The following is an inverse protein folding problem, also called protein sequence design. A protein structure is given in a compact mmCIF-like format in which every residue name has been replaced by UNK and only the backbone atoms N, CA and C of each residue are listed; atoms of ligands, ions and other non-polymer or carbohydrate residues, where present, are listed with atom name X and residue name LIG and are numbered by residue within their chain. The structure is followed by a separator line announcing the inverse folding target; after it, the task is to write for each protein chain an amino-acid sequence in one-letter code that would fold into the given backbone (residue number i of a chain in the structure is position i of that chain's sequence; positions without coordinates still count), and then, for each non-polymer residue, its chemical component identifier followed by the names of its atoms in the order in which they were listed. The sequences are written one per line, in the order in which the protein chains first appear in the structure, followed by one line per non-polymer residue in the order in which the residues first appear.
data_IF_142868557443
#
_entry.id   IF_142868557443
#
_cell.length_a   1.000
_cell.length_b   1.000
_cell.length_c   1.000
_cell.angle_alpha   90.00
_cell.angle_beta   90.00
_cell.angle_gamma   90.00
#
_symmetry.space_group_name_H-M   'P 1'
#
loop_
_entity.id
_entity.type
_entity.pdbx_description
1 polymer ?
#
# COMPACT_ATOMS: atom_id res chain seq x y z
N UNK A 1 13.54 6.89 12.71
CA UNK A 1 12.72 5.83 12.80
C UNK A 1 11.37 5.57 12.68
N UNK A 2 10.99 5.06 11.99
CA UNK A 2 10.01 4.32 11.56
C UNK A 2 8.79 3.24 12.64
N UNK A 3 7.50 3.20 12.23
CA UNK A 3 7.07 1.33 12.68
C UNK A 3 5.89 1.82 11.66
N UNK A 4 5.90 0.19 11.15
CA UNK A 4 4.91 0.16 10.31
C UNK A 4 3.66 -0.91 11.26
N UNK A 5 2.08 -0.24 10.95
CA UNK A 5 1.21 -0.74 12.07
C UNK A 5 0.17 -1.39 11.33
N UNK A 6 -0.65 -2.10 11.78
CA UNK A 6 -2.92 -1.91 11.42
C UNK A 6 -2.78 -0.99 11.73
N UNK A 7 -3.81 -0.12 10.47
CA UNK A 7 -4.48 1.04 11.54
C UNK A 7 -5.44 1.29 11.61
N UNK A 8 -6.49 -0.04 11.42
CA UNK A 8 -7.39 -0.38 11.87
C UNK A 8 -7.58 -0.35 13.12
N UNK A 9 -6.33 -1.02 14.33
CA UNK A 9 -6.26 -1.36 15.47
C UNK A 9 -5.51 -0.47 16.25
N UNK A 10 -6.58 0.90 16.19
CA UNK A 10 -6.64 2.67 16.70
C UNK A 10 -6.96 3.42 16.41
N UNK A 11 -6.69 4.71 16.66
CA UNK A 11 -7.34 6.29 16.01
C UNK A 11 -6.74 6.50 15.00
N UNK A 12 -6.23 5.58 13.79
CA UNK A 12 -5.43 6.58 12.90
C UNK A 12 -6.12 5.86 11.56
N UNK A 13 -7.00 5.32 11.86
CA UNK A 13 -7.87 4.70 10.45
C UNK A 13 -8.33 5.68 9.68
N UNK A 14 -9.19 7.04 10.16
CA UNK A 14 -9.22 7.77 9.68
C UNK A 14 -8.35 8.56 8.61
N UNK A 15 -7.24 8.86 9.25
CA UNK A 15 -5.57 9.55 8.90
C UNK A 15 -5.35 8.72 7.97
N UNK A 16 -4.92 7.22 8.36
CA UNK A 16 -4.61 6.46 6.65
C UNK A 16 -5.79 6.60 6.03
N UNK A 17 -6.58 6.95 6.29
CA UNK A 17 -7.51 6.63 4.41
C UNK A 17 -7.50 8.06 3.94
N UNK A 18 -7.36 9.33 4.26
CA UNK A 18 -7.10 10.54 4.05
C UNK A 18 -5.62 10.64 2.98
N UNK A 19 -5.04 9.76 4.03
CA UNK A 19 -3.57 10.48 3.13
C UNK A 19 -3.51 9.15 1.79
N UNK A 20 -4.33 8.04 2.38
CA UNK A 20 -4.42 7.37 0.38
C UNK A 20 -4.99 8.23 -0.24
N UNK A 21 -5.84 9.05 0.30
CA UNK A 21 -6.67 9.77 -0.71
C UNK A 21 -5.93 10.44 -1.47
N UNK A 22 -5.29 11.72 -0.53
CA UNK A 22 -4.07 12.77 -0.96
C UNK A 22 -3.43 12.28 -1.64
N UNK A 23 -2.89 10.81 -1.79
CA UNK A 23 -1.52 10.22 -2.41
C UNK A 23 -1.85 9.72 -4.15
N UNK A 24 -3.10 9.47 -3.57
CA UNK A 24 -3.39 8.21 -4.86
C UNK A 24 -4.91 8.59 -5.35
N UNK A 25 -5.70 10.05 -5.13
CA UNK A 25 -6.83 9.90 -5.48
C UNK A 25 -6.90 11.55 -5.77
N UNK A 26 -6.71 12.14 -5.03
CA UNK A 26 -6.43 13.84 -5.61
C UNK A 26 -5.66 14.40 -6.51
N UNK A 27 -4.71 13.97 -6.76
CA UNK A 27 -4.08 14.33 -7.88
C UNK A 27 -4.48 14.13 -9.46
N UNK A 28 -5.48 12.66 -8.78
CA UNK A 28 -6.02 12.56 -10.12
C UNK A 28 -7.87 13.52 -10.47
N UNK A 29 -7.70 14.39 -9.52
CA UNK A 29 -9.55 15.17 -9.02
C UNK A 29 -10.25 13.79 -8.50
N UNK A 30 -9.88 12.96 -7.96
CA UNK A 30 -10.84 11.87 -6.94
C UNK A 30 -11.47 12.89 -5.94
N UNK A 31 -12.58 12.34 -5.61
CA UNK A 31 -13.22 13.22 -4.38
C UNK A 31 -13.09 12.11 -3.14
N UNK A 32 -13.56 12.85 -1.90
CA UNK A 32 -13.45 12.15 -0.82
C UNK A 32 -14.46 10.84 -1.18
N UNK A 33 -13.51 9.87 -0.36
CA UNK A 33 -14.41 8.43 -0.64
C UNK A 33 -14.09 7.85 -2.13
N UNK A 34 -13.55 8.17 -2.87
CA UNK A 34 -12.89 7.64 -4.44
C UNK A 34 -11.56 6.84 -3.64
N UNK A 35 -10.90 6.97 -2.36
CA UNK A 35 -9.95 6.36 -2.48
C UNK A 35 -10.52 4.48 -1.63
N UNK A 36 -12.01 4.47 -1.45
CA UNK A 36 -12.56 3.49 -0.74
C UNK A 36 -13.06 2.08 -2.06
N UNK A 37 -12.64 1.14 -1.95
CA UNK A 37 -13.36 0.01 -2.71
C UNK A 37 -13.89 -0.92 -1.96
N UNK A 38 -14.56 -1.78 -2.69
CA UNK A 38 -15.42 -2.94 -1.62
C UNK A 38 -14.65 -4.04 -0.84
N UNK A 39 -13.44 -4.03 -0.92
CA UNK A 39 -12.45 -5.12 -0.74
C UNK A 39 -12.03 -4.48 0.48
N UNK A 40 -12.44 -3.27 1.25
CA UNK A 40 -11.56 -2.93 2.53
C UNK A 40 -11.87 -3.75 3.65
N UNK A 41 -13.04 -4.01 3.86
CA UNK A 41 -13.12 -4.86 5.08
C UNK A 41 -12.56 -6.53 5.06
N UNK A 42 -11.86 -6.95 3.93
CA UNK A 42 -11.16 -8.40 3.83
C UNK A 42 -9.66 -7.84 3.66
N UNK A 43 -9.50 -6.83 3.61
CA UNK A 43 -8.14 -6.25 3.45
C UNK A 43 -7.34 -6.22 4.65
N UNK A 44 -6.23 -6.24 4.38
CA UNK A 44 -4.93 -6.24 5.68
C UNK A 44 -4.49 -4.97 5.46
N UNK A 45 -4.56 -4.11 6.20
CA UNK A 45 -4.29 -2.39 5.69
C UNK A 45 -2.82 -2.16 6.69
N UNK A 46 -1.62 -1.59 6.02
CA UNK A 46 -0.05 -1.24 6.81
C UNK A 46 -0.22 0.24 6.74
N UNK A 47 0.27 1.06 8.08
CA UNK A 47 0.41 2.21 7.61
C UNK A 47 1.99 2.05 8.20
N UNK A 48 2.78 3.10 7.60
CA UNK A 48 3.95 3.63 8.24
C UNK A 48 3.92 5.03 9.24
N UNK A 49 4.32 4.86 10.22
CA UNK A 49 4.29 5.76 10.97
C UNK A 49 5.44 6.01 11.57
N UNK A 50 5.80 7.80 11.47
CA UNK A 50 7.02 7.93 12.42
C UNK A 50 7.28 8.29 13.47
N UNK A 51 8.29 8.46 14.04
CA UNK A 51 8.58 9.18 15.51
C UNK A 51 7.59 10.02 16.36
N UNK A 52 7.01 10.91 15.32
CA UNK A 52 6.32 11.72 15.44
C UNK A 52 4.79 11.41 15.56
N UNK A 53 4.36 10.12 15.56
CA UNK A 53 3.35 9.45 15.22
C UNK A 53 2.47 10.21 14.03
N UNK A 54 2.62 10.51 13.05
CA UNK A 54 2.65 11.07 11.42
C UNK A 54 2.57 10.63 10.83
N UNK A 55 0.94 9.80 9.96
CA UNK A 55 1.09 8.51 9.01
C UNK A 55 1.66 9.06 7.81
N UNK A 56 3.06 8.41 7.35
CA UNK A 56 3.90 8.64 6.17
C UNK A 56 3.77 8.04 4.80
N UNK A 57 3.11 6.79 5.19
CA UNK A 57 3.03 5.37 4.03
C UNK A 57 1.65 5.33 4.33
N UNK A 58 1.08 4.57 3.04
CA UNK A 58 -0.04 3.53 3.14
C UNK A 58 0.04 2.38 2.33
N UNK A 59 -0.77 1.27 2.68
CA UNK A 59 -0.65 -0.03 1.50
C UNK A 59 -1.65 -1.05 1.89
N UNK A 60 -1.73 -2.18 0.93
CA UNK A 60 -2.95 -3.10 1.59
C UNK A 60 -2.83 -4.07 0.63
N UNK A 61 -3.05 -4.85 1.03
CA UNK A 61 -2.95 -6.37 0.68
C UNK A 61 -4.56 -7.06 0.52
N UNK A 62 -4.72 -7.88 0.11
CA UNK A 62 -6.36 -8.38 0.14
C UNK A 62 -5.59 -10.00 -0.94
N UNK A 63 -7.01 -10.83 -0.88
CA UNK A 63 -7.10 -12.26 -1.56
C UNK A 63 -8.04 -12.96 -2.31
N UNK A 64 -7.51 -13.16 -3.50
CA UNK A 64 -8.60 -13.28 -4.22
C UNK A 64 -8.03 -14.86 -4.64
N UNK A 65 -8.69 -16.00 -4.48
CA UNK A 65 -8.59 -17.15 -4.83
C UNK A 65 -7.26 -17.97 -4.37
N UNK A 66 -6.30 -18.10 -5.25
CA UNK A 66 -4.87 -18.57 -5.11
C UNK A 66 -4.37 -16.59 -5.37
N UNK A 67 -4.55 -15.85 -5.67
CA UNK A 67 -3.55 -14.89 -5.76
C UNK A 67 -3.73 -13.49 -4.29
N UNK A 68 -2.82 -13.01 -4.50
CA UNK A 68 -2.90 -11.67 -3.58
C UNK A 68 -2.76 -10.45 -4.78
N UNK A 69 -3.64 -9.74 -4.11
CA UNK A 69 -3.43 -8.47 -4.91
C UNK A 69 -3.15 -7.19 -3.88
N UNK A 70 -1.90 -6.56 -4.02
CA UNK A 70 -1.28 -5.02 -3.30
C UNK A 70 -2.12 -4.04 -4.41
N UNK A 71 -2.94 -3.24 -3.56
CA UNK A 71 -3.12 -1.82 -3.89
C UNK A 71 -2.99 -0.28 -2.84
N UNK A 72 -3.25 0.39 -3.41
CA UNK A 72 -3.03 1.57 -2.35
C UNK A 72 -1.95 1.68 -2.08
N UNK A 73 -0.70 1.52 -2.68
CA UNK A 73 0.66 1.59 -2.14
C UNK A 73 1.03 3.02 -2.11
N UNK A 74 1.70 3.46 -1.33
CA UNK A 74 2.20 4.87 -1.43
C UNK A 74 2.42 5.70 -0.39
N UNK A 75 3.88 6.50 -0.59
CA UNK A 75 4.78 7.17 0.83
C UNK A 75 5.06 8.44 0.68
N UNK A 76 4.72 9.72 1.59
CA UNK A 76 4.34 10.74 1.33
C UNK A 76 5.84 11.21 0.29
N UNK A 77 5.51 12.28 -0.68
CA UNK A 77 6.81 12.68 -1.22
C UNK A 77 7.98 12.75 -0.04
N UNK A 78 7.34 13.66 0.80
CA UNK A 78 8.88 14.48 1.88
C UNK A 78 9.59 13.53 2.32
N UNK A 79 8.99 11.70 2.30
CA UNK A 79 9.70 10.71 2.98
C UNK A 79 10.42 9.80 1.63
N UNK A 80 10.00 9.97 0.35
CA UNK A 80 10.36 9.28 -0.68
C UNK A 80 11.93 9.01 -0.53
N UNK A 81 12.96 8.06 -1.19
CA UNK A 81 13.94 7.74 -1.30
C UNK A 81 14.57 7.48 0.43
N UNK A 82 13.97 7.01 1.23
CA UNK A 82 14.06 6.77 2.19
C UNK A 82 14.40 5.00 2.36
N UNK A 83 13.58 4.50 1.41
CA UNK A 83 13.14 2.54 1.28
C UNK A 83 12.58 2.34 2.21
N UNK A 84 11.21 3.33 2.68
CA UNK A 84 10.53 3.10 3.29
C UNK A 84 9.62 2.58 2.71
N UNK A 85 8.98 2.89 1.25
CA UNK A 85 8.01 1.82 0.72
C UNK A 85 8.59 0.38 0.36
N UNK A 86 10.18 0.31 0.12
CA UNK A 86 10.14 -0.96 -0.02
C UNK A 86 10.21 -2.15 1.67
N UNK A 87 10.32 -1.27 2.53
CA UNK A 87 9.88 -2.22 4.09
C UNK A 87 8.49 -2.21 3.88
N UNK A 88 7.93 -1.49 3.43
CA UNK A 88 6.12 -1.34 3.59
C UNK A 88 5.88 -2.29 2.80
N UNK A 89 6.48 -2.45 1.61
CA UNK A 89 5.98 -3.88 0.11
C UNK A 89 6.92 -5.06 0.80
N UNK A 90 7.40 -5.40 1.89
CA UNK A 90 8.20 -6.13 2.18
C UNK A 90 7.23 -6.86 3.42
N UNK A 91 6.54 -6.13 3.97
CA UNK A 91 5.44 -6.35 5.42
C UNK A 91 4.74 -6.74 4.14
N UNK A 92 4.13 -6.22 3.62
CA UNK A 92 2.63 -6.87 2.98
C UNK A 92 2.89 -8.31 2.35
N UNK A 93 4.41 -8.68 1.91
CA UNK A 93 4.74 -9.52 1.14
C UNK A 93 4.48 -10.90 2.26
N UNK A 94 5.42 -10.43 3.67
CA UNK A 94 5.13 -11.27 4.84
C UNK A 94 3.80 -11.99 5.07
N UNK A 95 2.81 -10.77 4.88
CA UNK A 95 0.98 -11.41 5.28
C UNK A 95 0.72 -12.32 3.94
N UNK A 96 1.61 -12.30 2.80
CA UNK A 96 0.90 -13.46 1.65
C UNK A 96 1.43 -14.47 1.97
N UNK A 97 2.76 -14.66 2.41
CA UNK A 97 3.51 -15.15 2.56
C UNK A 97 3.17 -16.61 3.77
N UNK A 98 2.51 -15.91 4.93
CA UNK A 98 2.01 -16.48 5.98
C UNK A 98 0.76 -17.26 6.07
N UNK A 99 0.39 -16.37 4.44
CA UNK A 99 -1.27 -17.53 4.35
C UNK A 99 -1.20 -18.42 2.69
N UNK A 100 0.22 -18.69 3.26
CA UNK A 100 0.37 -20.25 1.98
C UNK A 100 0.49 -19.72 0.26
N UNK A 101 0.28 -18.58 0.19
CA UNK A 101 -0.27 -18.23 -1.09
C UNK A 101 1.39 -17.29 -2.07
N UNK A 102 1.89 -17.73 -3.11
CA UNK A 102 3.23 -17.14 -3.66
C UNK A 102 2.93 -16.71 -4.85
N UNK A 103 1.41 -16.02 -5.17
CA UNK A 103 1.62 -15.12 -6.47
C UNK A 103 1.10 -13.71 -5.52
N UNK A 104 1.36 -12.50 -6.17
CA UNK A 104 1.55 -11.58 -5.99
C UNK A 104 0.98 -10.21 -7.49
N UNK A 105 -0.09 -9.63 -7.43
CA UNK A 105 0.21 -9.25 -8.49
C UNK A 105 -0.88 -7.44 -7.97
N UNK A 106 -0.11 -6.57 -9.04
CA UNK A 106 -0.62 -4.97 -8.24
C UNK A 106 -0.60 -4.18 -9.99
N UNK A 107 -1.16 -3.42 -9.82
CA UNK A 107 -1.60 -2.37 -11.25
C UNK A 107 -0.77 -1.24 -10.25
N UNK A 108 0.39 -1.20 -11.38
CA UNK A 108 1.54 -0.16 -11.24
C UNK A 108 1.05 1.48 -12.27
N UNK A 109 1.28 2.43 -11.17
CA UNK A 109 1.04 3.88 -12.28
C UNK A 109 2.58 3.76 -13.13
N UNK A 110 2.78 4.47 -14.25
CA UNK A 110 3.83 4.33 -14.99
C UNK A 110 5.20 4.88 -14.28
N UNK A 111 5.12 5.51 -12.74
CA UNK A 111 6.56 6.59 -12.46
C UNK A 111 6.43 5.04 -11.50
N UNK A 112 5.68 4.50 -11.24
CA UNK A 112 6.51 3.48 -9.66
C UNK A 112 6.73 2.18 -10.69
N UNK A 113 6.66 1.91 -11.90
CA UNK A 113 6.97 0.76 -12.31
C UNK A 113 8.80 0.20 -11.98
N UNK A 114 9.41 1.18 -12.17
CA UNK A 114 10.75 0.93 -11.55
C UNK A 114 10.82 0.35 -10.35
N UNK A 115 10.65 1.18 -9.52
CA UNK A 115 10.32 0.40 -7.73
C UNK A 115 9.80 -1.13 -7.89
N UNK A 116 8.83 -1.16 -8.10
CA UNK A 116 8.52 -2.69 -8.29
C UNK A 116 9.48 -3.97 -8.82
N UNK A 117 9.81 -3.47 -10.21
CA UNK A 117 11.00 -4.24 -10.87
C UNK A 117 12.12 -4.58 -10.04
N UNK A 118 12.33 -3.22 -9.24
CA UNK A 118 13.88 -3.30 -8.21
C UNK A 118 13.44 -4.64 -7.39
N UNK A 119 12.11 -4.40 -7.32
CA UNK A 119 12.24 -5.35 -5.68
C UNK A 119 11.38 -6.73 -6.45
N UNK A 120 11.59 -6.98 -7.37
CA UNK A 120 11.53 -8.58 -7.95
C UNK A 120 10.00 -8.84 -9.06
N UNK A 121 9.69 -7.59 -9.46
CA UNK A 121 8.08 -7.71 -10.17
C UNK A 121 8.55 -7.80 -11.66
N UNK A 122 7.37 -8.46 -11.88
CA UNK A 122 8.02 -8.54 -13.57
C UNK A 122 6.22 -7.85 -14.09
N UNK A 123 6.80 -6.83 -15.02
CA UNK A 123 5.44 -6.71 -16.05
C UNK A 123 4.79 -7.91 -16.55
N UNK A 124 3.61 -7.69 -16.43
CA UNK A 124 3.05 -8.35 -17.34
C UNK A 124 2.39 -7.37 -18.44
N UNK A 125 2.06 -8.32 -19.71
CA UNK A 125 1.60 -7.49 -20.51
C UNK A 125 0.65 -7.51 -20.45
N UNK A 126 -0.84 -6.17 -21.11
CA UNK A 126 -2.36 -6.36 -20.72
C UNK A 126 -2.12 -6.83 -22.17
N UNK A 127 -2.96 -7.68 -22.27
CA UNK A 127 -4.15 -8.30 -23.75
C UNK A 127 -5.41 -7.69 -23.77
#
# INVERSE_FOLDING_TARGET
MIRIVDPKKGPMYEDYLYLRWLLLREPLGGERGSELDDMESVSYHRAIVSKDNDIIGVGRVHFRDSLAQIRYMGVKHSHSRMGYGTKLLHTLEKIVDKHGINKIFLNSRINAIAFYQKNGYSKIKRV
#
